data_IF_939780106769
#
_entry.id   IF_939780106769
#
_cell.length_a   1.000
_cell.length_b   1.000
_cell.length_c   1.000
_cell.angle_alpha   90.00
_cell.angle_beta   90.00
_cell.angle_gamma   90.00
#
_symmetry.space_group_name_H-M   'P 1'
#
loop_
_entity.id
_entity.type
_entity.pdbx_description
1 polymer ?
#
# COMPACT_ATOMS: atom_id res chain seq x y z
N UNK A 1 -22.41 -4.28 12.01
CA UNK A 1 -21.47 -3.48 12.00
C UNK A 1 -20.36 -3.66 13.08
N UNK A 2 -19.38 -4.62 13.19
CA UNK A 2 -19.05 -4.93 14.58
C UNK A 2 -17.60 -3.41 14.49
N UNK A 3 -17.64 -2.66 15.18
CA UNK A 3 -16.82 -1.62 15.60
C UNK A 3 -15.55 -2.97 16.32
N UNK A 4 -14.35 -3.04 15.70
CA UNK A 4 -13.60 -3.43 16.03
C UNK A 4 -12.78 -2.96 17.61
N UNK A 5 -12.57 -3.29 18.59
CA UNK A 5 -12.27 -2.55 19.78
C UNK A 5 -10.90 -1.94 19.66
N UNK A 6 -10.71 -0.25 20.14
CA UNK A 6 -9.63 0.37 19.50
C UNK A 6 -7.94 -0.11 20.71
N UNK A 7 -8.58 -1.43 21.36
CA UNK A 7 -7.55 -2.41 22.11
C UNK A 7 -7.42 -3.29 22.60
N UNK A 8 -7.46 -4.41 21.29
CA UNK A 8 -6.68 -5.66 20.27
C UNK A 8 -5.46 -5.38 20.88
N UNK A 9 -4.80 -5.76 22.09
CA UNK A 9 -3.41 -6.23 21.78
C UNK A 9 -3.10 -7.46 20.24
N UNK A 10 -1.46 -6.19 19.10
CA UNK A 10 -1.24 -6.82 18.56
C UNK A 10 -0.66 -8.12 18.55
N UNK A 11 -0.52 -9.13 17.66
CA UNK A 11 0.00 -10.20 17.21
C UNK A 11 0.50 -10.42 16.58
N UNK A 12 1.97 -10.93 16.38
CA UNK A 12 2.74 -11.26 14.99
C UNK A 12 2.59 -11.88 14.09
N UNK A 13 2.57 -11.01 12.56
CA UNK A 13 1.79 -10.89 12.02
C UNK A 13 0.62 -10.06 11.41
N UNK A 14 -0.08 -9.43 12.49
CA UNK A 14 -0.59 -8.29 12.25
C UNK A 14 -0.27 -7.15 11.67
N UNK A 15 -0.89 -6.66 10.32
CA UNK A 15 -0.85 -4.95 10.17
C UNK A 15 -1.34 -4.33 11.33
N UNK A 16 -0.40 -3.07 12.26
CA UNK A 16 -1.06 -2.09 12.55
C UNK A 16 -0.96 -0.67 12.53
N UNK A 17 -1.98 0.24 12.49
CA UNK A 17 -1.70 1.35 12.36
C UNK A 17 -1.11 2.17 13.73
N UNK A 18 0.29 2.61 13.20
CA UNK A 18 1.07 3.00 14.69
C UNK A 18 1.39 4.50 14.19
N UNK A 19 1.16 5.68 14.74
CA UNK A 19 1.79 7.13 14.26
C UNK A 19 1.34 7.88 12.83
N UNK A 20 -0.16 7.18 12.20
CA UNK A 20 -0.33 7.70 10.74
C UNK A 20 0.32 6.74 9.68
N UNK A 21 1.15 5.64 10.45
CA UNK A 21 1.64 4.79 9.00
C UNK A 21 1.23 3.23 9.34
N UNK A 22 1.57 2.42 8.14
CA UNK A 22 0.97 0.98 8.50
C UNK A 22 1.95 0.26 8.54
N UNK A 23 2.46 -0.60 9.85
CA UNK A 23 3.42 -1.54 10.09
C UNK A 23 2.98 -2.47 10.03
N UNK A 24 4.00 -3.93 9.67
CA UNK A 24 3.68 -5.19 9.65
C UNK A 24 4.37 -5.71 11.27
N UNK A 25 3.91 -6.41 12.09
CA UNK A 25 4.41 -6.68 13.73
C UNK A 25 5.12 -7.98 13.05
N UNK A 26 6.44 -8.09 13.64
CA UNK A 26 7.76 -9.07 12.98
C UNK A 26 7.91 -9.67 15.02
N UNK A 27 7.25 -9.24 15.82
CA UNK A 27 7.87 -8.99 17.65
C UNK A 27 6.85 -8.71 18.73
N UNK A 28 6.00 -9.43 19.58
CA UNK A 28 5.74 -9.20 20.41
C UNK A 28 6.20 -9.37 21.99
N UNK A 29 6.94 -8.52 22.57
CA UNK A 29 6.90 -9.08 24.34
C UNK A 29 6.31 -8.57 25.01
N UNK A 30 5.33 -9.67 25.96
CA UNK A 30 4.81 -9.31 26.96
C UNK A 30 5.28 -10.17 28.45
N UNK A 31 5.45 -9.02 29.13
CA UNK A 31 5.34 -9.67 30.53
C UNK A 31 4.05 -9.08 31.83
N UNK A 32 3.93 -9.95 32.51
CA UNK A 32 2.47 -10.01 33.73
C UNK A 32 2.94 -8.11 34.31
N UNK A 33 1.92 -7.28 34.19
CA UNK A 33 2.38 -5.90 35.22
C UNK A 33 3.12 -4.96 34.12
N UNK A 34 3.62 -5.45 32.96
CA UNK A 34 4.67 -4.56 32.44
C UNK A 34 3.26 -4.48 31.12
N UNK A 35 4.03 -3.23 30.18
CA UNK A 35 3.53 -2.57 29.14
C UNK A 35 4.20 -3.23 27.81
N UNK A 36 3.49 -4.36 26.96
CA UNK A 36 3.59 -4.67 25.95
C UNK A 36 4.39 -3.84 24.80
N UNK A 37 5.98 -4.65 24.80
CA UNK A 37 6.76 -4.27 23.61
C UNK A 37 6.38 -4.62 21.97
N UNK A 38 6.82 -4.30 21.08
CA UNK A 38 5.82 -4.23 19.67
C UNK A 38 7.31 -3.65 18.74
N UNK A 39 7.47 -4.68 18.29
CA UNK A 39 8.72 -4.90 17.16
C UNK A 39 8.06 -4.62 15.43
N UNK A 40 8.14 -3.81 14.74
CA UNK A 40 7.36 -4.04 13.53
C UNK A 40 8.28 -3.52 12.40
N UNK A 41 8.04 -3.57 11.17
CA UNK A 41 8.46 -2.72 10.01
C UNK A 41 7.59 -2.49 9.02
N UNK A 42 7.74 -1.12 8.75
CA UNK A 42 6.88 -0.12 8.08
C UNK A 42 6.52 -0.99 6.51
N UNK A 43 5.26 -0.62 6.16
CA UNK A 43 5.45 -1.42 4.76
C UNK A 43 4.34 -0.24 4.24
N UNK A 44 4.47 0.63 4.21
CA UNK A 44 4.49 2.22 3.56
C UNK A 44 5.18 2.37 2.39
N UNK A 45 4.77 2.34 0.92
CA UNK A 45 5.90 2.70 0.15
C UNK A 45 7.32 3.48 -0.03
N UNK A 46 6.97 4.60 0.89
CA UNK A 46 8.17 5.95 1.02
C UNK A 46 9.04 5.69 2.35
N UNK A 47 9.08 4.67 3.10
CA UNK A 47 9.40 4.31 4.35
C UNK A 47 9.51 2.45 4.37
N UNK A 48 9.19 1.56 3.48
CA UNK A 48 9.11 0.75 3.71
C UNK A 48 10.64 -0.62 4.21
N UNK A 49 10.82 -1.22 4.83
CA UNK A 49 10.99 -2.04 5.98
C UNK A 49 11.82 -1.31 7.17
N UNK A 50 11.52 0.48 7.26
CA UNK A 50 12.06 1.00 8.31
C UNK A 50 11.76 0.02 9.72
N UNK A 51 12.30 -0.55 10.57
CA UNK A 51 12.12 -0.74 11.75
C UNK A 51 11.25 0.14 12.79
N UNK A 52 10.32 -0.15 14.09
CA UNK A 52 9.71 0.86 14.67
C UNK A 52 9.66 -0.38 16.08
N UNK A 53 10.56 0.13 17.00
CA UNK A 53 9.77 -0.23 18.60
C UNK A 53 8.90 0.42 18.99
N UNK A 54 7.90 0.14 20.12
CA UNK A 54 7.30 0.99 20.20
C UNK A 54 6.80 0.35 22.18
N UNK A 55 6.07 0.46 23.21
CA UNK A 55 5.01 0.26 23.99
C UNK A 55 3.94 0.25 23.70
N UNK A 56 3.04 -0.76 23.14
CA UNK A 56 1.39 -0.70 22.87
C UNK A 56 0.72 0.56 23.33
N UNK A 57 0.57 0.03 24.68
CA UNK A 57 -0.34 0.85 25.51
C UNK A 57 -0.13 2.72 25.66
N UNK A 58 1.30 2.87 25.16
CA UNK A 58 1.60 4.15 25.30
C UNK A 58 1.54 5.04 24.20
N UNK A 59 1.37 4.10 23.11
CA UNK A 59 1.14 5.14 21.57
C UNK A 59 -0.32 5.34 21.03
N UNK A 60 -0.43 6.75 21.09
CA UNK A 60 -1.80 7.09 20.89
C UNK A 60 -2.51 6.73 19.69
N UNK A 61 -4.08 6.42 19.22
CA UNK A 61 -4.26 5.66 17.90
C UNK A 61 -4.05 4.72 17.37
N UNK A 62 -2.91 3.70 18.24
CA UNK A 62 -2.42 2.40 18.24
C UNK A 62 -3.92 1.88 18.08
N UNK A 63 -3.81 1.23 16.78
CA UNK A 63 -5.08 -0.12 16.54
C UNK A 63 -4.44 -1.13 14.71
N UNK A 64 -5.17 -2.25 16.11
CA UNK A 64 -4.69 -3.37 14.91
C UNK A 64 -5.96 -3.02 13.65
N UNK A 65 -4.93 -3.45 12.13
CA UNK A 65 -6.08 -3.21 10.80
C UNK A 65 -6.36 -4.74 10.49
N UNK A 66 -7.82 -5.03 10.53
CA UNK A 66 -8.48 -6.39 10.90
C UNK A 66 -7.81 -6.65 9.16
N UNK A 67 -7.72 -8.01 9.29
CA UNK A 67 -7.14 -8.93 8.13
C UNK A 67 -8.91 -9.55 6.91
N UNK A 68 -9.88 -8.84 7.33
CA UNK A 68 -10.32 -8.80 6.54
C UNK A 68 -10.36 -7.87 5.49
N UNK A 69 -10.21 -8.30 4.40
CA UNK A 69 -9.98 -7.29 2.97
C UNK A 69 -11.55 -6.22 2.76
N UNK A 70 -11.70 -5.26 3.34
CA UNK A 70 -12.51 -4.15 3.05
C UNK A 70 -13.10 -4.20 1.38
N UNK A 71 -11.88 -4.66 0.86
CA UNK A 71 -12.05 -4.26 -0.67
C UNK A 71 -12.91 -5.68 -1.55
N UNK A 72 -13.01 -7.18 -0.81
CA UNK A 72 -13.45 -8.29 -1.03
C UNK A 72 -15.02 -8.26 -0.34
N UNK A 73 -15.10 -7.59 0.96
CA UNK A 73 -16.24 -7.34 1.57
C UNK A 73 -17.11 -6.88 0.74
N UNK A 74 -18.55 -7.62 0.19
CA UNK A 74 -19.53 -7.39 -0.69
C UNK A 74 -19.19 -7.04 -1.80
N UNK A 75 -18.28 -7.61 -2.53
CA UNK A 75 -18.31 -8.46 -3.41
C UNK A 75 -19.04 -9.50 -3.78
N UNK A 76 -20.38 -9.64 -4.66
CA UNK A 76 -21.61 -10.50 -4.77
C UNK A 76 -20.41 -11.25 -6.03
N UNK A 77 -19.47 -11.20 -6.39
CA UNK A 77 -18.75 -12.01 -7.80
C UNK A 77 -17.22 -10.91 -8.21
N UNK A 78 -16.35 -12.27 -9.02
CA UNK A 78 -15.41 -11.77 -9.41
C UNK A 78 -15.18 -11.53 -10.50
N UNK A 79 -14.54 -11.04 -11.29
CA UNK A 79 -14.70 -10.63 -12.84
C UNK A 79 -14.31 -11.99 -13.78
N UNK A 80 -14.86 -12.10 -14.88
CA UNK A 80 -14.50 -13.32 -15.75
C UNK A 80 -13.03 -13.28 -15.82
N UNK A 81 -12.47 -14.30 -16.01
CA UNK A 81 -11.18 -14.21 -16.33
C UNK A 81 -10.22 -13.65 -17.08
N UNK A 82 -11.10 -13.25 -18.49
CA UNK A 82 -10.81 -12.38 -19.63
C UNK A 82 -10.78 -11.14 -19.12
N UNK A 83 -11.59 -10.98 -18.78
CA UNK A 83 -12.04 -9.14 -18.43
C UNK A 83 -10.76 -9.13 -17.15
N UNK A 84 -10.53 -9.66 -16.32
CA UNK A 84 -9.06 -8.99 -15.60
C UNK A 84 -7.79 -9.73 -15.85
N UNK A 85 -8.07 -10.31 -17.10
CA UNK A 85 -6.56 -10.72 -17.72
C UNK A 85 -6.39 -9.77 -18.73
N UNK A 86 -7.38 -8.57 -19.42
CA UNK A 86 -7.50 -7.43 -20.08
C UNK A 86 -6.79 -6.31 -19.02
N UNK A 87 -7.56 -6.13 -17.90
CA UNK A 87 -7.26 -5.23 -16.61
C UNK A 87 -5.62 -5.05 -16.12
N UNK A 88 -5.32 -6.57 -15.84
CA UNK A 88 -4.00 -6.58 -15.82
C UNK A 88 -3.05 -6.10 -16.83
N UNK A 89 -3.16 -6.93 -17.99
CA UNK A 89 -2.45 -6.15 -19.41
C UNK A 89 -2.70 -4.83 -19.16
N UNK A 90 -3.33 -3.81 -18.85
CA UNK A 90 -3.38 -2.59 -19.07
C UNK A 90 -2.60 -1.90 -17.48
N UNK A 91 -2.52 -2.35 -16.37
CA UNK A 91 -1.55 -2.52 -15.84
C UNK A 91 -0.22 -2.48 -16.49
N UNK A 92 0.12 -3.59 -16.76
CA UNK A 92 1.55 -4.13 -17.40
C UNK A 92 1.97 -3.03 -18.31
N UNK A 93 1.15 -2.06 -18.89
CA UNK A 93 1.41 -1.65 -19.86
C UNK A 93 1.70 -0.29 -19.15
N UNK A 94 1.23 0.06 -18.50
CA UNK A 94 1.34 1.87 -17.27
C UNK A 94 2.79 1.54 -16.42
N UNK A 95 3.20 0.53 -15.75
CA UNK A 95 3.91 0.18 -15.07
C UNK A 95 5.25 0.33 -15.77
N UNK A 96 5.41 -0.66 -17.26
CA UNK A 96 6.19 -0.66 -17.74
C UNK A 96 6.74 1.35 -18.67
N UNK A 97 5.73 2.30 -18.24
CA UNK A 97 6.23 3.57 -18.42
C UNK A 97 7.17 3.94 -16.84
N UNK A 98 6.93 3.89 -16.09
CA UNK A 98 7.19 4.09 -14.73
C UNK A 98 8.57 3.39 -14.20
N UNK A 99 9.37 2.01 -14.99
CA UNK A 99 10.32 1.11 -13.79
C UNK A 99 11.24 0.92 -15.32
N UNK A 100 10.73 1.16 -16.54
CA UNK A 100 11.78 1.31 -17.63
C UNK A 100 11.53 2.12 -18.32
N UNK A 101 12.57 3.49 -18.31
CA UNK A 101 11.87 4.68 -19.41
C UNK A 101 12.11 4.26 -20.47
N UNK A 102 12.75 3.40 -21.46
CA UNK A 102 13.20 3.11 -22.60
C UNK A 102 12.10 2.46 -22.95
N UNK A 103 11.36 1.77 -23.16
CA UNK A 103 10.08 0.58 -23.36
C UNK A 103 8.84 1.36 -23.97
N UNK A 104 8.34 2.36 -23.98
CA UNK A 104 7.42 3.04 -24.64
C UNK A 104 8.05 4.66 -24.85
N UNK A 105 8.68 4.72 -25.98
CA UNK A 105 9.64 6.45 -26.26
C UNK A 105 9.63 6.75 -27.49
N UNK A 106 8.03 6.65 -27.99
CA UNK A 106 7.38 7.54 -28.71
C UNK A 106 7.91 9.31 -28.43
N UNK A 107 8.81 9.49 -28.73
CA UNK A 107 9.45 10.82 -28.70
C UNK A 107 8.09 12.14 -28.96
N UNK A 108 7.08 11.64 -29.06
CA UNK A 108 5.38 12.79 -29.24
C UNK A 108 4.52 11.37 -28.87
N UNK A 109 3.93 11.27 -28.12
CA UNK A 109 2.13 10.87 -27.67
C UNK A 109 0.95 11.21 -28.22
N UNK A 110 1.36 11.68 -29.24
CA UNK A 110 0.21 11.89 -30.06
C UNK A 110 0.19 11.20 -31.63
N UNK A 111 -0.86 11.10 -32.16
CA UNK A 111 -0.73 10.62 -33.50
C UNK A 111 -1.11 11.51 -34.75
N UNK A 112 -0.46 12.66 -34.77
CA UNK A 112 -0.40 13.56 -35.64
C UNK A 112 0.91 14.19 -36.01
N UNK A 113 0.69 14.44 -37.14
CA UNK A 113 1.82 14.90 -38.35
C UNK A 113 2.30 15.91 -37.28
N UNK A 114 4.17 15.68 -36.96
CA UNK A 114 4.43 16.63 -35.86
C UNK A 114 4.96 17.88 -37.20
N UNK A 115 4.40 18.83 -36.97
CA UNK A 115 4.86 20.55 -38.13
C UNK A 115 6.38 20.60 -37.08
N UNK A 116 7.15 21.46 -37.41
CA UNK A 116 8.20 22.36 -37.21
C UNK A 116 7.59 23.39 -36.01
N UNK A 117 6.88 24.09 -36.54
CA UNK A 117 6.08 25.01 -35.39
C UNK A 117 5.37 24.47 -34.10
N UNK A 118 4.89 23.52 -34.27
CA UNK A 118 4.27 22.84 -33.35
C UNK A 118 5.34 22.77 -31.70
N UNK A 119 6.54 22.91 -32.52
CA UNK A 119 7.40 22.31 -31.19
C UNK A 119 8.46 23.70 -30.89
N UNK A 120 8.05 25.04 -31.45
CA UNK A 120 8.67 26.04 -31.02
C UNK A 120 8.06 26.42 -29.56
N UNK A 121 8.91 26.39 -28.61
CA UNK A 121 8.21 27.04 -27.48
C UNK A 121 7.85 28.76 -27.34
N UNK A 122 6.69 28.37 -26.71
CA UNK A 122 6.03 29.47 -26.40
C UNK A 122 6.65 30.58 -25.58
N UNK A 123 6.75 31.98 -26.34
CA UNK A 123 7.39 33.13 -26.00
C UNK A 123 6.30 33.84 -24.94
#
# INVERSE_FOLDING_TARGET
>A
MQVTDPTSLPVVGNVVRVRNRNWLVSHVARRDGEQTRVEMACIDSDAAGQPLEVFWELEIGSRVIPDEPKLLSGISSLDEPALFGAYLNALRWDCVTSTNPNLLQAPFRAGVNLLPYQLEPLR
#
